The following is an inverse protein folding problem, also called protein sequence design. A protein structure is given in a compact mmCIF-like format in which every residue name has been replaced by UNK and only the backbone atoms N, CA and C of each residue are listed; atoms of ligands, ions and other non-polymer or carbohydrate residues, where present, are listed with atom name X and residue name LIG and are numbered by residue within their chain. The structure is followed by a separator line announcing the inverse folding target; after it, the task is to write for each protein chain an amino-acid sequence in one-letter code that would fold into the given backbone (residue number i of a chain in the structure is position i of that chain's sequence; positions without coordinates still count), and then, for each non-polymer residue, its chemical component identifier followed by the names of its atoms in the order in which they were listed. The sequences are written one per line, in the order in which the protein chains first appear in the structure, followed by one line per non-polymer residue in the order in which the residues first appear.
data_IF_742012676436
#
_entry.id   IF_742012676436
#
_cell.length_a   1.000
_cell.length_b   1.000
_cell.length_c   1.000
_cell.angle_alpha   90.00
_cell.angle_beta   90.00
_cell.angle_gamma   90.00
#
_symmetry.space_group_name_H-M   'P 1'
#
loop_
_entity.id
_entity.type
_entity.pdbx_description
1 polymer ?
#
# COMPACT_ATOMS: atom_id res chain seq x y z
N UNK A 1 -12.13 16.47 -45.63
CA UNK A 1 -12.08 14.78 -46.37
C UNK A 1 -13.14 14.24 -45.58
N UNK A 2 -14.30 13.87 -46.44
CA UNK A 2 -15.49 13.57 -45.39
C UNK A 2 -14.85 11.57 -46.10
N UNK A 3 -14.99 10.73 -44.31
CA UNK A 3 -14.47 9.42 -44.71
C UNK A 3 -15.71 8.89 -44.55
N UNK A 4 -16.27 8.31 -45.57
CA UNK A 4 -16.84 6.91 -45.96
C UNK A 4 -16.62 5.12 -45.65
N UNK A 5 -17.25 4.47 -44.50
CA UNK A 5 -16.73 3.46 -45.29
C UNK A 5 -17.88 2.52 -45.56
N UNK A 6 -17.57 1.67 -46.63
CA UNK A 6 -18.88 0.55 -47.17
C UNK A 6 -18.45 -0.73 -47.04
N UNK A 7 -19.49 -1.88 -46.71
CA UNK A 7 -19.25 -3.02 -46.29
C UNK A 7 -20.02 -3.87 -47.75
N UNK A 8 -19.92 -4.14 -48.37
CA UNK A 8 -20.99 -5.05 -49.22
C UNK A 8 -20.93 -6.49 -49.26
N UNK A 9 -22.02 -7.27 -49.31
CA UNK A 9 -22.06 -8.71 -49.15
C UNK A 9 -22.76 -9.12 -50.10
N UNK A 10 -23.06 -10.35 -51.26
CA UNK A 10 -24.78 -10.52 -51.50
C UNK A 10 -25.52 -10.06 -52.20
N UNK A 11 -25.35 -8.31 -52.47
CA UNK A 11 -26.07 -7.63 -52.93
C UNK A 11 -26.36 -6.43 -51.78
N UNK A 12 -25.98 -6.75 -50.19
CA UNK A 12 -26.77 -5.98 -48.83
C UNK A 12 -25.28 -5.37 -48.62
N UNK A 13 -25.80 -4.15 -48.14
CA UNK A 13 -24.39 -3.12 -47.82
C UNK A 13 -24.84 -2.59 -46.38
N UNK A 14 -23.69 -2.79 -46.18
CA UNK A 14 -23.51 -1.31 -44.41
C UNK A 14 -22.34 -0.26 -45.15
N UNK A 15 -23.37 1.26 -44.62
CA UNK A 15 -22.39 2.51 -44.90
C UNK A 15 -21.62 2.95 -43.96
N UNK A 16 -21.28 3.57 -43.72
CA UNK A 16 -20.85 4.24 -42.16
C UNK A 16 -19.99 5.80 -42.84
N UNK A 17 -20.86 7.03 -42.14
CA UNK A 17 -20.64 8.41 -43.02
C UNK A 17 -20.68 9.25 -41.75
N UNK A 18 -20.56 10.52 -42.19
CA UNK A 18 -20.87 11.53 -41.04
C UNK A 18 -22.32 11.39 -40.27
N UNK A 19 -23.28 10.98 -41.37
CA UNK A 19 -24.66 11.35 -41.33
C UNK A 19 -25.31 9.98 -40.53
N UNK A 20 -24.35 8.94 -40.23
CA UNK A 20 -24.81 8.05 -39.22
C UNK A 20 -24.53 6.54 -39.88
N UNK A 21 -25.64 4.96 -40.17
CA UNK A 21 -24.60 4.15 -40.68
C UNK A 21 -26.15 4.02 -41.32
N UNK A 22 -25.92 3.19 -42.41
CA UNK A 22 -27.39 3.10 -43.05
C UNK A 22 -26.92 1.29 -43.82
N UNK A 23 -27.98 0.55 -43.89
CA UNK A 23 -27.97 -1.37 -43.42
C UNK A 23 -28.92 -1.21 -44.35
N UNK A 24 -28.45 -1.90 -45.80
CA UNK A 24 -29.77 -2.58 -46.45
C UNK A 24 -29.20 -3.69 -46.82
N UNK A 25 -30.71 -4.37 -46.68
CA UNK A 25 -30.58 -6.26 -47.54
C UNK A 25 -31.88 -6.97 -46.88
N UNK A 26 -32.26 -8.41 -47.36
CA UNK A 26 -33.43 -8.44 -46.48
C UNK A 26 -33.66 -8.92 -45.18
N UNK A 27 -32.79 -9.12 -44.65
CA UNK A 27 -32.59 -9.20 -42.86
C UNK A 27 -31.87 -8.59 -41.74
N UNK A 28 -31.90 -7.48 -41.23
CA UNK A 28 -30.96 -6.95 -40.19
C UNK A 28 -30.59 -7.65 -38.88
N UNK A 29 -29.81 -8.36 -38.60
CA UNK A 29 -30.16 -8.55 -36.59
C UNK A 29 -29.29 -7.70 -36.36
N UNK A 30 -29.61 -7.05 -35.79
CA UNK A 30 -28.73 -5.91 -34.43
C UNK A 30 -28.83 -6.58 -33.17
N UNK A 31 -28.02 -6.65 -32.65
CA UNK A 31 -27.67 -7.77 -31.59
C UNK A 31 -27.48 -6.60 -30.44
N UNK A 32 -28.45 -5.75 -29.57
CA UNK A 32 -27.99 -5.08 -28.13
C UNK A 32 -27.77 -5.96 -27.33
N UNK A 33 -26.59 -5.31 -26.40
CA UNK A 33 -25.86 -6.05 -25.17
C UNK A 33 -25.32 -5.11 -24.20
N UNK A 34 -25.51 -4.89 -23.49
CA UNK A 34 -25.42 -3.97 -22.40
C UNK A 34 -25.68 -2.89 -22.37
N UNK A 35 -26.94 -2.36 -21.32
CA UNK A 35 -27.64 -1.09 -21.27
C UNK A 35 -26.84 -0.37 -20.17
N UNK A 36 -26.44 1.49 -20.38
CA UNK A 36 -26.08 1.60 -19.28
C UNK A 36 -26.46 1.53 -17.98
N UNK A 37 -25.16 0.50 -17.16
CA UNK A 37 -26.32 0.60 -15.81
C UNK A 37 -26.59 -0.94 -15.53
N UNK A 38 -26.10 -2.07 -17.26
CA UNK A 38 -26.24 -3.30 -17.11
C UNK A 38 -24.96 -3.97 -17.10
N UNK A 39 -24.14 -4.06 -15.95
CA UNK A 39 -22.91 -5.10 -16.27
C UNK A 39 -23.21 -5.89 -14.97
N UNK A 40 -22.19 -6.70 -14.42
CA UNK A 40 -21.97 -7.41 -13.38
C UNK A 40 -21.45 -6.86 -12.43
N UNK A 41 -21.64 -5.40 -12.32
CA UNK A 41 -20.38 -5.00 -11.39
C UNK A 41 -18.99 -5.28 -11.04
N UNK A 42 -18.32 -4.51 -9.83
CA UNK A 42 -17.06 -5.27 -9.47
C UNK A 42 -17.17 -5.78 -8.55
N UNK A 43 -16.46 -7.08 -7.88
CA UNK A 43 -16.81 -7.75 -6.77
C UNK A 43 -15.43 -6.86 -6.07
N UNK A 44 -15.61 -5.88 -5.64
CA UNK A 44 -14.79 -4.99 -4.90
C UNK A 44 -14.55 -5.59 -3.58
N UNK A 45 -13.77 -6.37 -3.16
CA UNK A 45 -13.86 -6.76 -1.63
C UNK A 45 -13.38 -5.71 -0.64
N UNK A 46 -14.65 -5.61 0.44
CA UNK A 46 -14.28 -4.99 1.81
C UNK A 46 -12.83 -4.80 2.14
N UNK A 47 -12.37 -4.14 2.76
CA UNK A 47 -11.22 -4.00 3.49
C UNK A 47 -11.53 -5.09 4.67
N UNK A 48 -10.16 -5.60 5.16
CA UNK A 48 -10.49 -6.60 6.50
C UNK A 48 -9.97 -5.31 7.70
N UNK A 49 -10.83 -5.68 8.62
CA UNK A 49 -10.20 -5.11 10.23
C UNK A 49 -8.96 -4.92 10.39
N UNK A 50 -8.20 -4.12 10.75
CA UNK A 50 -6.46 -4.61 10.95
C UNK A 50 -6.37 -5.50 12.28
N UNK A 51 -5.32 -5.65 12.20
CA UNK A 51 -4.39 -6.37 13.47
C UNK A 51 -4.61 -5.70 14.83
N UNK A 52 -4.50 -6.70 16.16
CA UNK A 52 -4.36 -5.58 17.67
C UNK A 52 -2.97 -4.67 16.90
N UNK A 53 -3.02 -3.72 17.08
CA UNK A 53 -1.63 -2.69 16.99
C UNK A 53 -0.07 -2.93 17.64
N UNK A 54 -0.58 -3.34 19.07
CA UNK A 54 0.54 -4.14 20.16
C UNK A 54 0.40 -5.19 20.92
N UNK A 55 0.95 -5.94 20.55
CA UNK A 55 1.57 -7.55 20.98
C UNK A 55 3.34 -7.18 22.07
N UNK A 56 3.91 -6.11 21.79
CA UNK A 56 5.34 -6.15 22.01
C UNK A 56 5.50 -5.84 23.35
N UNK A 57 6.31 -6.31 24.09
CA UNK A 57 6.76 -6.61 25.80
C UNK A 57 7.47 -4.98 25.40
N UNK A 58 7.43 -4.27 26.71
CA UNK A 58 7.75 -2.43 27.04
C UNK A 58 9.75 -3.00 27.20
N UNK A 59 10.47 -2.50 26.35
CA UNK A 59 12.09 -2.61 26.58
C UNK A 59 11.85 -2.19 28.04
N UNK A 60 12.86 -3.12 28.37
CA UNK A 60 13.82 -2.69 30.02
C UNK A 60 14.09 -1.65 30.41
N UNK A 61 13.20 -1.61 31.82
CA UNK A 61 14.51 -0.13 32.11
C UNK A 61 15.14 0.05 32.34
N UNK A 62 16.31 0.74 31.92
CA UNK A 62 17.54 1.37 31.93
C UNK A 62 18.18 1.05 33.21
N UNK A 63 19.38 0.75 33.60
CA UNK A 63 20.11 0.39 35.39
C UNK A 63 20.61 1.73 35.47
N UNK A 64 20.32 2.95 34.85
CA UNK A 64 21.60 3.79 35.38
C UNK A 64 20.07 5.29 35.97
N UNK A 65 19.24 4.61 36.54
CA UNK A 65 18.49 5.08 37.64
C UNK A 65 19.40 5.70 39.28
N UNK A 66 20.24 4.35 39.23
CA UNK A 66 21.13 4.19 40.46
C UNK A 66 22.54 4.91 40.51
N UNK A 67 22.62 5.81 39.31
CA UNK A 67 24.11 6.58 39.53
C UNK A 67 24.48 7.91 39.81
N UNK A 68 23.96 7.69 41.49
CA UNK A 68 23.64 8.65 42.56
C UNK A 68 25.58 8.34 43.13
N UNK A 69 25.74 7.27 43.08
CA UNK A 69 26.78 6.85 43.97
C UNK A 69 27.86 6.95 43.85
N UNK A 70 28.50 6.98 42.51
CA UNK A 70 29.96 7.26 42.05
C UNK A 70 30.88 8.62 42.81
N UNK A 71 31.42 8.35 43.50
CA UNK A 71 32.59 9.63 43.92
C UNK A 71 33.20 10.20 42.93
N UNK A 72 32.66 11.35 42.36
CA UNK A 72 33.73 12.18 40.94
C UNK A 72 34.91 12.96 41.35
N UNK A 73 35.55 12.11 40.49
CA UNK A 73 37.37 12.60 41.13
C UNK A 73 37.51 13.97 39.96
N UNK A 74 38.03 14.96 40.79
CA UNK A 74 38.21 16.79 40.16
C UNK A 74 39.39 16.13 38.93
N UNK A 75 39.13 16.08 37.55
CA UNK A 75 39.96 16.32 36.50
C UNK A 75 40.28 15.12 35.52
N UNK A 76 39.33 13.69 36.00
CA UNK A 76 39.52 12.23 35.17
C UNK A 76 38.09 12.16 34.79
N UNK A 77 38.23 11.93 33.36
CA UNK A 77 36.28 11.65 32.76
C UNK A 77 36.06 10.55 33.34
N UNK A 78 34.22 10.89 33.63
CA UNK A 78 33.32 9.79 34.61
C UNK A 78 33.67 8.40 34.32
N UNK A 79 34.86 7.87 35.09
CA UNK A 79 34.85 6.32 34.94
C UNK A 79 33.91 5.32 35.41
N UNK A 80 32.64 4.36 34.69
CA UNK A 80 32.09 3.39 35.00
C UNK A 80 32.65 2.70 36.13
N UNK A 81 31.72 2.22 36.95
CA UNK A 81 32.39 1.17 37.88
C UNK A 81 32.51 -0.13 37.16
N UNK A 82 33.62 -0.70 38.20
CA UNK A 82 33.22 -2.13 37.55
C UNK A 82 32.47 -3.23 37.41
N UNK A 83 31.90 -3.19 38.48
CA UNK A 83 30.66 -3.44 38.71
C UNK A 83 29.64 -3.53 37.64
N UNK A 84 29.52 -1.71 37.74
CA UNK A 84 28.34 -1.06 36.83
C UNK A 84 28.39 -1.96 35.52
N UNK A 85 29.84 -2.29 34.66
CA UNK A 85 30.55 -2.31 33.89
C UNK A 85 29.90 -3.52 33.42
N UNK A 86 30.09 -4.78 34.78
CA UNK A 86 29.82 -6.10 34.35
C UNK A 86 28.18 -6.00 34.12
N UNK A 87 27.32 -5.39 35.18
CA UNK A 87 25.73 -5.27 34.69
C UNK A 87 25.27 -5.30 33.83
N UNK A 88 26.18 -4.02 33.32
CA UNK A 88 25.12 -3.31 32.01
C UNK A 88 25.53 -4.12 30.28
N UNK A 89 26.70 -5.56 30.91
CA UNK A 89 26.99 -6.25 29.69
C UNK A 89 26.34 -7.29 29.94
N UNK A 90 25.96 -7.72 31.17
CA UNK A 90 25.13 -8.51 31.34
C UNK A 90 23.57 -8.61 31.11
N UNK A 91 22.95 -7.43 30.87
CA UNK A 91 22.03 -7.06 30.04
C UNK A 91 21.73 -6.24 28.99
N UNK A 92 22.97 -6.29 28.36
CA UNK A 92 23.42 -6.10 27.20
C UNK A 92 22.77 -4.42 26.73
N UNK A 93 22.47 -3.49 28.11
CA UNK A 93 22.98 -2.10 27.56
C UNK A 93 23.90 -1.31 26.84
N UNK A 94 23.32 -0.35 26.22
CA UNK A 94 24.74 0.65 26.09
C UNK A 94 25.16 1.49 27.25
N UNK A 95 25.94 1.45 27.76
CA UNK A 95 26.79 2.48 28.79
C UNK A 95 27.10 4.07 27.98
N UNK A 96 26.56 4.87 28.30
CA UNK A 96 27.25 5.96 27.54
C UNK A 96 27.45 6.79 28.97
N UNK A 97 28.79 7.17 28.81
CA UNK A 97 28.79 8.23 29.79
C UNK A 97 28.81 9.41 29.76
N UNK A 98 27.89 10.84 30.47
CA UNK A 98 27.18 11.98 30.66
C UNK A 98 28.83 12.83 30.21
#
# INVERSE_FOLDING_TARGET
ADSELTVKAGGSFIRLDASGIAISGPLARINAGGAPGSGSGIAIKMPLTPGAADSDVPGATPLFTLANDCPEKPGEPPAICEDCLKQARAAQQAVVPR
#
